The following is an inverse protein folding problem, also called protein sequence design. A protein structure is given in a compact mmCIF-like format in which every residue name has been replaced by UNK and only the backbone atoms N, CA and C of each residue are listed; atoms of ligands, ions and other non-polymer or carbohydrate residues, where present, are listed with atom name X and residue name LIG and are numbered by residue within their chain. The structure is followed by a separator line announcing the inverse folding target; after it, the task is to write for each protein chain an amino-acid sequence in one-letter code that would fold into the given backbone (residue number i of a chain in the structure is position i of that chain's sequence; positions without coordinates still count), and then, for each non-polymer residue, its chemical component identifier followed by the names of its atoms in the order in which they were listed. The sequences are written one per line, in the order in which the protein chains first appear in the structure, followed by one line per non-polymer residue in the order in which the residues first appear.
data_IF_304023006317
#
_entry.id   IF_304023006317
#
_cell.length_a   1.000
_cell.length_b   1.000
_cell.length_c   1.000
_cell.angle_alpha   90.00
_cell.angle_beta   90.00
_cell.angle_gamma   90.00
#
_symmetry.space_group_name_H-M   'P 1'
#
loop_
_entity.id
_entity.type
_entity.pdbx_description
1 polymer ?
#
# COMPACT_ATOMS: atom_id res chain seq x y z
N UNK A 1 -1.11 2.03 -23.01
CA UNK A 1 -0.03 2.28 -21.67
C UNK A 1 -1.09 2.67 -20.31
N UNK A 2 -2.03 2.82 -20.32
CA UNK A 2 -3.17 3.29 -19.22
C UNK A 2 -4.25 2.29 -18.75
N UNK A 3 -4.35 1.59 -20.03
CA UNK A 3 -5.55 0.72 -19.60
C UNK A 3 -6.08 -0.02 -18.43
N UNK A 4 -5.13 -0.40 -17.85
CA UNK A 4 -4.92 -1.12 -16.64
C UNK A 4 -5.35 -0.41 -15.30
N UNK A 5 -4.68 0.85 -15.41
CA UNK A 5 -4.60 2.25 -14.58
C UNK A 5 -6.37 2.34 -14.48
N UNK A 6 -6.62 2.70 -15.48
CA UNK A 6 -8.42 3.20 -15.48
C UNK A 6 -9.33 1.76 -15.48
N UNK A 7 -9.08 0.93 -15.19
CA UNK A 7 -9.36 -0.14 -14.79
C UNK A 7 -9.91 -0.57 -14.01
N UNK A 8 -8.32 0.10 -12.84
CA UNK A 8 -8.26 -0.08 -11.49
C UNK A 8 -9.18 1.18 -10.72
N UNK A 9 -9.07 2.07 -11.40
CA UNK A 9 -9.60 3.60 -11.48
C UNK A 9 -11.56 3.37 -11.36
N UNK A 10 -11.81 1.98 -12.11
CA UNK A 10 -12.84 2.21 -12.30
C UNK A 10 -13.68 1.44 -10.66
N UNK A 11 -12.74 -0.05 -10.95
CA UNK A 11 -12.83 -1.12 -9.76
C UNK A 11 -12.62 0.00 -8.23
N UNK A 12 -12.24 1.10 -8.00
CA UNK A 12 -12.25 1.50 -6.41
C UNK A 12 -13.63 2.29 -6.77
N UNK A 13 -13.93 2.97 -7.75
CA UNK A 13 -15.07 3.80 -8.06
C UNK A 13 -16.52 2.96 -7.47
N UNK A 14 -16.06 1.77 -8.07
CA UNK A 14 -17.21 0.54 -8.52
C UNK A 14 -17.26 0.03 -6.77
N UNK A 15 -16.31 0.78 -5.70
CA UNK A 15 -16.91 0.05 -4.13
C UNK A 15 -15.54 -1.00 -4.05
N UNK A 16 -14.64 -1.24 -4.70
CA UNK A 16 -13.36 -2.36 -4.18
C UNK A 16 -12.89 -1.46 -3.08
N UNK A 17 -13.17 -2.10 -2.10
CA UNK A 17 -12.11 -1.69 -1.08
C UNK A 17 -10.59 -2.39 -1.11
N UNK A 18 -9.39 -1.40 -0.87
CA UNK A 18 -8.26 -2.11 -0.45
C UNK A 18 -8.01 -2.24 0.61
N UNK A 19 -8.36 -1.32 1.35
CA UNK A 19 -7.85 -1.18 2.98
C UNK A 19 -7.39 -2.77 3.43
N UNK A 20 -7.98 -3.62 3.42
CA UNK A 20 -7.98 -4.89 4.32
C UNK A 20 -5.94 -5.21 3.65
N UNK A 21 -5.98 -4.71 2.61
CA UNK A 21 -4.50 -5.28 2.42
C UNK A 21 -2.81 -4.48 2.55
N UNK A 22 -3.81 -3.47 3.10
CA UNK A 22 -2.43 -2.85 3.93
C UNK A 22 -2.54 -3.03 5.14
N UNK A 23 -1.31 -4.01 5.38
CA UNK A 23 -1.43 -4.29 6.49
C UNK A 23 -0.22 -3.09 7.76
N UNK A 24 0.70 -2.37 7.20
CA UNK A 24 1.17 -1.56 7.92
C UNK A 24 1.35 0.29 7.10
N UNK A 25 1.66 1.01 8.34
CA UNK A 25 1.74 2.20 8.08
C UNK A 25 2.74 2.75 9.13
N UNK A 26 3.60 3.50 8.33
CA UNK A 26 4.91 4.26 9.44
C UNK A 26 5.36 5.45 8.61
N UNK A 27 5.51 6.30 8.99
CA UNK A 27 5.74 7.43 9.01
C UNK A 27 7.14 7.41 7.95
N UNK A 28 7.70 8.44 7.25
CA UNK A 28 8.49 8.62 5.98
C UNK A 28 9.91 8.29 6.48
N UNK A 29 10.20 9.16 8.11
CA UNK A 29 10.96 9.16 8.83
C UNK A 29 11.60 7.73 9.26
N UNK A 30 10.82 6.73 9.51
CA UNK A 30 10.88 5.38 10.30
C UNK A 30 11.24 4.35 8.70
N UNK A 31 11.73 5.01 7.63
CA UNK A 31 11.94 4.06 6.63
C UNK A 31 12.64 2.32 7.04
N UNK A 32 13.42 3.06 7.56
CA UNK A 32 14.26 1.96 8.39
C UNK A 32 13.36 0.61 8.59
N UNK A 33 12.62 0.80 9.67
CA UNK A 33 11.60 -0.64 10.13
C UNK A 33 10.77 -0.83 9.35
N UNK A 34 9.74 -0.05 8.27
CA UNK A 34 9.28 0.20 7.85
C UNK A 34 9.94 -1.58 6.37
N UNK A 35 11.06 -1.09 6.04
CA UNK A 35 11.87 -2.05 4.97
C UNK A 35 12.31 -3.34 5.75
N UNK A 36 12.53 -3.52 7.35
CA UNK A 36 13.08 -4.66 7.97
C UNK A 36 11.59 -5.32 8.45
N UNK A 37 10.26 -4.75 8.46
CA UNK A 37 8.96 -5.51 8.39
C UNK A 37 8.87 -6.48 6.98
N UNK A 38 9.01 -5.68 6.04
CA UNK A 38 9.23 -5.85 4.50
C UNK A 38 10.08 -7.54 4.71
N UNK A 39 11.25 -7.06 4.74
CA UNK A 39 12.03 -8.25 4.74
C UNK A 39 11.79 -9.69 5.63
N UNK A 40 11.38 -9.78 6.46
CA UNK A 40 10.66 -10.73 7.48
C UNK A 40 9.68 -11.44 7.16
N UNK A 41 9.07 -10.85 5.76
CA UNK A 41 8.33 -11.40 4.89
C UNK A 41 6.76 -11.18 5.90
N UNK A 42 6.05 -10.81 6.82
CA UNK A 42 5.56 -10.64 7.82
C UNK A 42 4.24 -9.47 7.33
N UNK A 43 3.96 -9.10 5.62
CA UNK A 43 3.54 -8.28 5.56
C UNK A 43 3.02 -8.06 4.03
N UNK A 44 2.07 -7.36 4.01
CA UNK A 44 0.44 -7.65 2.66
C UNK A 44 1.13 -5.80 1.96
N UNK A 45 0.93 -5.15 2.52
CA UNK A 45 1.45 -4.34 1.50
C UNK A 45 1.83 -3.37 3.01
N UNK A 46 2.70 -2.25 2.83
CA UNK A 46 3.62 -1.15 3.50
C UNK A 46 3.38 -0.06 2.82
N UNK A 47 2.53 1.16 3.91
CA UNK A 47 2.59 2.71 3.14
C UNK A 47 3.78 3.50 4.06
N UNK A 48 4.11 4.19 3.53
CA UNK A 48 5.36 5.44 4.09
C UNK A 48 4.53 6.70 4.16
N UNK A 49 4.23 7.37 5.18
CA UNK A 49 2.98 8.92 5.46
C UNK A 49 4.35 9.97 4.98
N UNK A 50 4.29 11.06 4.57
CA UNK A 50 5.16 11.91 4.47
C UNK A 50 4.30 12.97 5.38
N UNK A 51 3.38 13.00 6.01
CA UNK A 51 2.27 14.05 5.92
C UNK A 51 3.24 14.14 7.84
#
# INVERSE_FOLDING_TARGET
MFETWYKMSQLLRGGLDVSPIITHKFNAEDFQQAFEVVDNGQCGKVILNWD
#
